data_IF_757284039543
#
_entry.id   IF_757284039543
#
_cell.length_a   1.000
_cell.length_b   1.000
_cell.length_c   1.000
_cell.angle_alpha   90.00
_cell.angle_beta   90.00
_cell.angle_gamma   90.00
#
_symmetry.space_group_name_H-M   'P 1'
#
loop_
_entity.id
_entity.type
_entity.pdbx_description
1 polymer ?
#
# COMPACT_ATOMS: atom_id res chain seq x y z
N UNK A 1 -14.18 -53.36 3.78
CA UNK A 1 -14.16 -52.24 5.13
C UNK A 1 -15.59 -52.47 4.85
N UNK A 2 -15.60 -53.12 6.17
CA UNK A 2 -16.92 -53.90 6.95
C UNK A 2 -17.62 -52.79 8.46
N UNK A 3 -17.96 -52.34 7.96
CA UNK A 3 -19.37 -51.53 9.07
C UNK A 3 -19.78 -52.50 10.02
N UNK A 4 -19.81 -52.93 10.91
CA UNK A 4 -20.71 -53.53 11.81
C UNK A 4 -21.43 -52.89 13.34
N UNK A 5 -22.52 -52.80 13.56
CA UNK A 5 -22.81 -52.00 14.75
C UNK A 5 -22.83 -53.28 15.79
N UNK A 6 -22.86 -52.39 16.79
CA UNK A 6 -22.59 -53.32 18.22
C UNK A 6 -23.96 -52.72 18.76
N UNK A 7 -24.84 -53.92 18.91
CA UNK A 7 -25.93 -54.66 19.98
C UNK A 7 -25.51 -56.06 20.37
N UNK A 8 -26.13 -56.15 21.92
CA UNK A 8 -26.22 -55.84 22.89
C UNK A 8 -25.74 -56.94 24.18
N UNK A 9 -25.37 -56.50 24.90
CA UNK A 9 -24.35 -57.45 26.09
C UNK A 9 -25.62 -57.31 27.72
N UNK A 10 -26.05 -58.64 28.29
CA UNK A 10 -27.64 -58.22 29.16
C UNK A 10 -27.33 -57.73 29.71
N UNK A 11 -28.70 -57.48 30.40
CA UNK A 11 -29.25 -57.28 31.79
C UNK A 11 -29.47 -58.59 32.31
N UNK A 12 -28.74 -58.82 33.56
CA UNK A 12 -28.93 -59.38 35.02
C UNK A 12 -28.51 -59.77 36.24
N UNK A 13 -28.11 -59.59 36.63
CA UNK A 13 -28.73 -59.95 38.43
C UNK A 13 -28.59 -58.73 39.32
N UNK A 14 -29.56 -59.12 40.01
CA UNK A 14 -30.35 -58.33 41.27
C UNK A 14 -28.91 -58.96 42.87
N UNK A 15 -29.02 -58.82 43.07
CA UNK A 15 -28.60 -59.00 44.47
C UNK A 15 -28.47 -58.10 45.51
N UNK A 16 -29.69 -57.61 46.27
CA UNK A 16 -29.65 -57.42 47.77
C UNK A 16 -28.71 -57.63 48.96
N UNK A 17 -27.75 -55.93 49.26
CA UNK A 17 -27.98 -56.06 50.54
C UNK A 17 -27.04 -56.59 51.32
N UNK A 18 -26.41 -56.01 51.70
CA UNK A 18 -25.61 -55.82 52.81
C UNK A 18 -25.21 -54.51 53.52
N UNK A 19 -26.04 -53.55 54.22
CA UNK A 19 -25.53 -52.07 54.29
C UNK A 19 -24.69 -52.40 55.77
N UNK A 20 -23.74 -51.94 55.13
CA UNK A 20 -22.58 -51.93 56.59
C UNK A 20 -21.98 -50.31 56.16
N UNK A 21 -22.84 -49.40 56.86
CA UNK A 21 -22.09 -48.39 57.56
C UNK A 21 -20.79 -48.71 57.89
N UNK A 22 -20.09 -48.92 57.44
CA UNK A 22 -18.56 -48.97 58.04
C UNK A 22 -17.66 -47.64 57.69
N UNK A 23 -18.15 -46.23 58.63
CA UNK A 23 -17.01 -45.48 58.51
C UNK A 23 -15.63 -45.96 59.21
N UNK A 24 -14.69 -46.34 58.28
CA UNK A 24 -13.27 -46.51 58.75
C UNK A 24 -12.66 -46.23 57.23
N UNK A 25 -12.45 -44.88 56.97
CA UNK A 25 -11.33 -43.87 56.30
C UNK A 25 -10.01 -44.77 57.00
N UNK A 26 -9.45 -46.15 56.69
CA UNK A 26 -8.20 -46.44 57.36
C UNK A 26 -7.44 -46.29 55.97
N UNK A 27 -6.30 -45.74 56.27
CA UNK A 27 -5.46 -45.20 55.24
C UNK A 27 -4.12 -46.41 55.47
N UNK A 28 -4.52 -47.15 56.07
CA UNK A 28 -3.58 -48.37 55.65
C UNK A 28 -3.57 -49.72 54.53
N UNK A 29 -4.83 -49.27 54.01
CA UNK A 29 -5.14 -50.46 53.14
C UNK A 29 -4.64 -49.78 51.69
N UNK A 30 -4.10 -48.55 51.46
CA UNK A 30 -3.72 -47.79 49.87
C UNK A 30 -2.48 -48.78 49.38
N UNK A 31 -1.63 -49.58 50.06
CA UNK A 31 -0.80 -50.14 49.85
C UNK A 31 -0.64 -51.66 49.44
N UNK A 32 -1.48 -52.25 49.41
CA UNK A 32 -2.36 -53.70 49.39
C UNK A 32 -3.14 -53.42 47.97
N UNK A 33 -3.76 -52.60 47.90
CA UNK A 33 -4.99 -52.55 46.89
C UNK A 33 -4.47 -52.55 45.31
N UNK A 34 -5.28 -53.48 44.65
CA UNK A 34 -5.83 -53.15 42.93
C UNK A 34 -5.40 -51.92 42.11
N UNK A 35 -4.96 -51.79 41.68
CA UNK A 35 -4.31 -50.89 40.70
C UNK A 35 -6.04 -50.09 39.91
N UNK A 36 -6.74 -51.21 39.35
CA UNK A 36 -8.30 -51.01 39.12
C UNK A 36 -9.10 -50.22 40.14
N UNK A 37 -8.86 -50.98 41.42
CA UNK A 37 -10.47 -50.35 42.21
C UNK A 37 -9.36 -49.21 43.18
N UNK A 38 -8.05 -48.72 43.28
CA UNK A 38 -7.34 -47.26 43.19
C UNK A 38 -7.94 -46.46 42.48
N UNK A 39 -7.88 -46.64 40.98
CA UNK A 39 -8.35 -45.20 40.46
C UNK A 39 -10.38 -45.15 40.42
N UNK A 40 -10.87 -46.46 40.56
CA UNK A 40 -12.13 -46.58 40.65
C UNK A 40 -12.50 -45.75 41.74
N UNK A 41 -11.61 -45.66 43.28
CA UNK A 41 -12.33 -44.59 44.54
C UNK A 41 -11.68 -43.05 43.77
N UNK A 42 -10.88 -43.09 43.38
CA UNK A 42 -10.05 -41.77 42.89
C UNK A 42 -11.11 -41.07 41.82
N UNK A 43 -11.85 -42.00 40.87
CA UNK A 43 -12.89 -41.51 40.21
C UNK A 43 -14.00 -41.03 40.89
N UNK A 44 -14.22 -42.03 41.70
CA UNK A 44 -15.52 -41.56 42.88
C UNK A 44 -15.09 -40.20 43.53
N UNK A 45 -14.10 -39.92 43.82
CA UNK A 45 -13.60 -39.10 44.87
C UNK A 45 -13.86 -37.39 43.65
N UNK A 46 -12.69 -37.72 43.11
CA UNK A 46 -12.76 -36.43 42.30
C UNK A 46 -14.30 -35.77 41.60
N UNK A 47 -15.26 -36.75 41.69
CA UNK A 47 -16.79 -36.11 41.50
C UNK A 47 -17.25 -35.75 42.49
N UNK A 48 -16.77 -35.49 43.20
CA UNK A 48 -17.31 -34.99 45.07
C UNK A 48 -16.04 -33.55 44.94
N UNK A 49 -15.26 -33.25 43.89
CA UNK A 49 -14.51 -32.34 44.03
C UNK A 49 -14.82 -31.41 42.88
N UNK A 50 -15.09 -29.92 42.81
CA UNK A 50 -15.63 -29.07 41.44
C UNK A 50 -14.45 -28.96 40.56
N UNK A 51 -15.08 -28.95 39.32
CA UNK A 51 -14.27 -28.97 37.89
C UNK A 51 -12.94 -27.76 38.15
N UNK A 52 -13.70 -26.51 38.32
CA UNK A 52 -12.72 -25.27 38.62
C UNK A 52 -12.99 -24.58 39.88
N UNK A 53 -12.28 -24.68 41.22
CA UNK A 53 -11.52 -23.35 41.97
C UNK A 53 -11.16 -22.23 41.85
N UNK A 54 -12.53 -21.62 41.90
CA UNK A 54 -11.67 -19.88 41.54
C UNK A 54 -11.87 -19.20 42.77
N UNK A 55 -10.57 -19.47 43.78
CA UNK A 55 -10.00 -18.35 45.12
C UNK A 55 -10.40 -17.27 45.13
N UNK A 56 -10.98 -16.13 45.50
CA UNK A 56 -10.72 -14.76 45.74
C UNK A 56 -9.70 -14.24 46.47
N UNK A 57 -8.72 -14.33 46.51
CA UNK A 57 -7.86 -13.45 47.16
C UNK A 57 -7.74 -12.12 47.89
N UNK A 58 -8.40 -12.42 49.17
CA UNK A 58 -8.67 -10.97 49.60
C UNK A 58 -7.35 -10.05 49.98
N UNK A 59 -7.37 -9.12 49.37
CA UNK A 59 -6.63 -7.84 49.34
C UNK A 59 -5.72 -7.97 50.97
N UNK A 60 -5.15 -8.43 51.66
CA UNK A 60 -4.53 -8.06 52.56
C UNK A 60 -3.62 -7.02 52.28
N UNK A 61 -3.60 -6.32 53.00
CA UNK A 61 -2.81 -4.40 52.43
C UNK A 61 -1.04 -5.10 53.34
N UNK A 62 0.04 -4.75 52.33
CA UNK A 62 1.68 -4.40 52.65
C UNK A 62 2.38 -5.41 53.30
N UNK A 63 2.99 -6.07 52.55
CA UNK A 63 4.63 -6.02 52.27
C UNK A 63 5.13 -6.03 50.86
N UNK A 64 5.90 -4.86 50.73
CA UNK A 64 7.00 -4.58 49.70
C UNK A 64 7.11 -5.24 48.89
N UNK A 65 6.70 -6.20 47.81
CA UNK A 65 7.49 -7.05 46.99
C UNK A 65 7.91 -6.26 46.20
N UNK A 66 9.47 -6.58 46.22
CA UNK A 66 10.71 -6.33 45.18
C UNK A 66 10.04 -6.37 43.78
N UNK A 67 9.78 -4.87 43.17
CA UNK A 67 9.03 -4.53 41.62
C UNK A 67 10.07 -5.11 41.08
N UNK A 68 10.43 -6.21 40.74
CA UNK A 68 11.25 -6.42 38.79
C UNK A 68 10.76 -5.49 38.00
N UNK A 69 11.50 -4.81 37.37
CA UNK A 69 11.02 -4.20 36.71
C UNK A 69 11.18 -4.88 35.15
N UNK A 70 10.26 -5.65 35.18
CA UNK A 70 9.20 -6.26 33.85
C UNK A 70 8.40 -4.85 33.05
N UNK A 71 9.24 -4.38 32.22
CA UNK A 71 8.17 -3.40 31.53
C UNK A 71 7.26 -3.89 30.71
N UNK A 72 6.11 -5.10 31.40
CA UNK A 72 4.50 -5.39 30.92
C UNK A 72 3.77 -3.91 31.15
N UNK A 73 4.42 -2.91 29.89
CA UNK A 73 3.18 -1.83 29.21
C UNK A 73 2.39 -3.13 28.47
N UNK A 74 1.39 -3.17 28.73
CA UNK A 74 0.35 -3.36 28.21
C UNK A 74 0.45 -2.86 26.52
N UNK A 75 0.39 -3.46 25.17
CA UNK A 75 0.77 -3.06 24.00
C UNK A 75 -0.22 -2.17 23.86
N UNK A 76 -0.32 -1.16 24.20
CA UNK A 76 -1.43 0.78 24.13
C UNK A 76 -1.57 0.70 22.79
N UNK A 77 -0.82 -0.73 21.85
CA UNK A 77 -0.79 -0.66 20.30
C UNK A 77 -2.21 -1.47 20.44
N UNK A 78 -2.98 -2.14 21.21
CA UNK A 78 -4.42 -2.89 21.06
C UNK A 78 -5.41 -1.90 20.73
N UNK A 79 -5.78 -1.26 21.85
CA UNK A 79 -6.12 -0.01 21.65
C UNK A 79 -5.97 1.51 20.99
N UNK A 80 -4.52 1.20 20.77
CA UNK A 80 -4.04 2.53 19.45
C UNK A 80 -4.49 1.84 18.11
N UNK A 81 -4.36 0.46 17.87
CA UNK A 81 -4.83 -0.14 16.56
C UNK A 81 -5.92 -0.07 16.07
N UNK A 82 -7.38 -0.34 17.37
CA UNK A 82 -8.88 -0.45 17.39
C UNK A 82 -9.01 1.25 17.47
N UNK A 83 -8.41 2.09 17.88
CA UNK A 83 -8.16 4.36 17.68
C UNK A 83 -7.97 4.24 16.36
N UNK A 84 -7.01 3.53 15.55
CA UNK A 84 -6.57 3.89 14.39
C UNK A 84 -7.55 3.45 13.29
N UNK A 85 -7.96 2.23 13.81
CA UNK A 85 -8.66 0.95 12.65
C UNK A 85 -10.64 2.40 12.77
N UNK A 86 -10.79 2.70 13.64
CA UNK A 86 -11.99 3.57 13.94
C UNK A 86 -11.62 4.74 13.55
N UNK A 87 -10.58 5.25 13.20
CA UNK A 87 -9.77 6.75 12.96
C UNK A 87 -10.61 7.13 11.73
N UNK A 88 -11.07 8.58 11.78
CA UNK A 88 -11.33 8.68 10.04
C UNK A 88 -9.83 8.79 9.19
N UNK A 89 -8.69 8.18 9.55
CA UNK A 89 -7.49 7.94 9.15
C UNK A 89 -7.43 6.65 8.19
N UNK A 90 -8.50 5.80 8.07
CA UNK A 90 -8.91 4.39 7.37
C UNK A 90 -10.08 4.64 6.62
N UNK A 91 -10.40 5.86 6.77
CA UNK A 91 -11.82 6.08 6.01
C UNK A 91 -12.01 5.77 4.51
N UNK A 92 -12.45 4.86 3.81
CA UNK A 92 -12.63 4.82 2.40
C UNK A 92 -13.67 6.19 2.45
N UNK A 93 -13.58 7.19 1.14
CA UNK A 93 -14.24 8.20 0.64
C UNK A 93 -15.50 7.14 -0.50
N UNK A 94 -16.54 7.30 -0.04
CA UNK A 94 -17.71 6.52 -0.99
C UNK A 94 -17.92 7.59 -1.86
N UNK A 95 -18.90 7.33 -3.18
CA UNK A 95 -18.53 8.27 -4.21
C UNK A 95 -19.44 9.40 -4.43
N UNK A 96 -18.89 10.92 -4.23
CA UNK A 96 -20.49 11.32 -3.81
C UNK A 96 -21.58 12.11 -4.38
N UNK A 97 -21.71 11.19 -6.03
CA UNK A 97 -22.76 11.42 -6.81
C UNK A 97 -22.69 9.84 -7.81
N UNK A 98 -23.53 9.58 -8.14
CA UNK A 98 -23.78 8.52 -9.33
C UNK A 98 -23.05 8.62 -10.54
N UNK A 99 -22.50 10.27 -10.88
CA UNK A 99 -21.91 10.73 -11.83
C UNK A 99 -20.11 10.26 -11.91
N UNK A 100 -19.65 9.95 -10.77
CA UNK A 100 -18.70 9.51 -10.17
C UNK A 100 -18.49 8.37 -10.62
N UNK A 101 -19.47 7.43 -11.16
CA UNK A 101 -19.21 5.99 -10.99
C UNK A 101 -19.91 5.78 -13.01
N UNK A 102 -19.00 4.59 -13.14
CA UNK A 102 -19.05 4.46 -14.62
C UNK A 102 -21.08 4.20 -14.79
N UNK A 103 -21.20 4.24 -15.87
CA UNK A 103 -22.68 3.48 -16.36
C UNK A 103 -22.49 2.36 -16.13
N UNK A 104 -23.92 1.46 -15.33
CA UNK A 104 -24.06 0.31 -15.13
C UNK A 104 -23.35 -0.24 -14.38
N UNK A 105 -22.82 0.30 -13.31
CA UNK A 105 -21.40 -0.26 -12.35
C UNK A 105 -21.17 -1.37 -12.22
N UNK A 106 -22.40 -2.50 -11.66
CA UNK A 106 -22.72 -4.04 -11.81
C UNK A 106 -21.74 -4.55 -13.00
N UNK A 107 -22.22 -4.26 -14.18
CA UNK A 107 -22.03 -4.99 -15.35
C UNK A 107 -20.62 -4.31 -15.92
N UNK A 108 -20.16 -3.18 -15.75
CA UNK A 108 -18.71 -2.69 -15.92
C UNK A 108 -17.84 -3.44 -14.67
N UNK A 109 -18.02 -3.27 -13.34
CA UNK A 109 -17.04 -4.19 -12.52
C UNK A 109 -16.71 -5.43 -12.80
N UNK A 110 -17.90 -6.27 -13.11
CA UNK A 110 -17.56 -7.90 -13.60
C UNK A 110 -17.20 -8.02 -15.10
N UNK A 111 -17.07 -6.95 -16.45
CA UNK A 111 -16.24 -6.87 -17.51
C UNK A 111 -14.89 -6.98 -17.04
N UNK A 112 -14.62 -5.47 -16.14
CA UNK A 112 -13.13 -4.91 -15.60
C UNK A 112 -12.59 -6.03 -14.96
N UNK A 113 -12.95 -7.04 -14.21
CA UNK A 113 -12.91 -8.12 -13.39
C UNK A 113 -11.98 -8.97 -14.35
N UNK A 114 -12.82 -9.64 -15.08
CA UNK A 114 -13.06 -10.47 -16.04
C UNK A 114 -12.05 -9.77 -17.14
N UNK A 115 -11.78 -9.07 -17.90
CA UNK A 115 -10.34 -8.50 -18.46
C UNK A 115 -9.20 -8.27 -17.99
N UNK A 116 -8.66 -8.13 -16.68
CA UNK A 116 -7.86 -7.54 -15.61
C UNK A 116 -7.31 -9.59 -15.60
N UNK A 117 -8.43 -10.50 -15.33
CA UNK A 117 -7.80 -11.90 -15.19
C UNK A 117 -7.35 -12.27 -16.23
N UNK A 118 -8.26 -12.00 -17.72
CA UNK A 118 -7.93 -12.72 -18.75
C UNK A 118 -6.23 -12.16 -18.97
N UNK A 119 -5.86 -10.78 -18.68
CA UNK A 119 -5.01 -10.41 -19.03
C UNK A 119 -3.07 -10.61 -18.40
N UNK A 120 -3.87 -11.17 -16.61
CA UNK A 120 -2.75 -11.97 -16.00
C UNK A 120 -2.62 -13.26 -16.36
N UNK A 121 -3.50 -14.01 -17.04
CA UNK A 121 -3.51 -15.60 -17.49
C UNK A 121 -2.59 -15.13 -18.94
N UNK A 122 -2.81 -14.37 -19.44
CA UNK A 122 -2.31 -14.06 -20.95
C UNK A 122 -0.75 -13.88 -20.51
N UNK A 123 -0.31 -12.69 -19.60
CA UNK A 123 1.32 -12.46 -18.99
C UNK A 123 1.96 -13.41 -18.38
N UNK A 124 1.01 -14.88 -17.81
CA UNK A 124 1.42 -16.10 -17.65
C UNK A 124 1.67 -16.72 -17.99
N UNK A 125 0.95 -17.10 -19.34
CA UNK A 125 1.50 -17.67 -20.65
C UNK A 125 2.62 -17.49 -21.39
N UNK A 126 2.81 -15.79 -21.73
CA UNK A 126 3.61 -15.35 -22.31
C UNK A 126 5.37 -15.26 -21.67
N UNK A 127 5.09 -15.92 -20.22
CA UNK A 127 6.27 -16.44 -19.27
C UNK A 127 7.64 -17.21 -19.88
N UNK A 128 7.66 -17.45 -21.24
CA UNK A 128 8.72 -18.31 -21.89
C UNK A 128 10.08 -18.01 -21.69
N UNK A 129 10.78 -18.64 -21.93
CA UNK A 129 12.40 -18.49 -21.44
C UNK A 129 13.12 -17.54 -22.37
N UNK A 130 13.65 -16.55 -21.27
CA UNK A 130 13.98 -15.19 -21.68
C UNK A 130 14.41 -14.83 -23.52
N UNK A 131 13.81 -13.44 -23.86
CA UNK A 131 14.43 -12.79 -25.17
C UNK A 131 16.34 -12.85 -24.78
N UNK A 132 16.86 -12.37 -25.97
CA UNK A 132 18.09 -12.68 -25.61
C UNK A 132 18.82 -10.89 -25.43
N UNK A 133 18.36 -9.68 -24.98
CA UNK A 133 18.53 -8.76 -24.09
C UNK A 133 17.59 -8.01 -23.08
N UNK A 134 18.48 -7.94 -22.30
CA UNK A 134 17.29 -7.18 -21.24
C UNK A 134 17.46 -5.74 -20.92
N UNK A 135 16.41 -5.01 -21.06
CA UNK A 135 16.80 -3.41 -21.00
C UNK A 135 17.65 -3.14 -19.37
N UNK A 136 18.55 -2.14 -19.24
CA UNK A 136 18.99 -1.91 -18.15
C UNK A 136 18.02 -1.13 -17.20
N UNK A 137 17.55 -1.32 -16.24
CA UNK A 137 16.36 -0.78 -15.08
C UNK A 137 17.14 -0.25 -14.05
N UNK A 138 16.57 0.62 -13.44
CA UNK A 138 17.32 1.62 -12.49
C UNK A 138 17.11 1.09 -10.87
N UNK A 139 18.27 1.11 -10.03
CA UNK A 139 18.80 0.27 -8.87
C UNK A 139 16.82 0.36 -8.00
N UNK A 140 17.13 -0.93 -7.55
CA UNK A 140 15.84 -1.22 -6.75
C UNK A 140 15.65 -0.25 -5.45
N UNK A 141 16.55 -0.02 -4.69
CA UNK A 141 16.42 1.22 -3.82
C UNK A 141 15.86 2.70 -4.57
N UNK A 142 16.47 2.93 -5.63
CA UNK A 142 15.93 4.56 -5.81
C UNK A 142 14.71 4.96 -6.49
N UNK A 143 14.16 5.57 -5.23
CA UNK A 143 12.86 6.31 -6.00
C UNK A 143 12.67 6.86 -6.86
N UNK A 144 13.73 8.23 -7.00
CA UNK A 144 13.70 8.98 -7.90
C UNK A 144 14.16 8.39 -9.59
N UNK A 145 14.81 7.77 -9.49
CA UNK A 145 15.28 6.90 -11.29
C UNK A 145 13.87 6.09 -11.12
N UNK A 146 13.39 5.28 -10.53
CA UNK A 146 12.22 4.53 -11.57
C UNK A 146 10.75 5.89 -11.63
N UNK A 147 10.88 6.46 -11.10
CA UNK A 147 9.75 8.00 -11.36
C UNK A 147 9.99 8.19 -12.77
N UNK A 148 11.41 8.87 -12.84
CA UNK A 148 11.68 9.20 -14.13
C UNK A 148 12.11 8.05 -15.29
N UNK A 149 12.18 6.76 -15.06
CA UNK A 149 12.10 5.42 -15.94
C UNK A 149 11.24 5.78 -16.17
N UNK A 150 10.05 5.53 -15.86
CA UNK A 150 8.46 5.06 -15.64
C UNK A 150 7.27 6.70 -16.90
N UNK A 151 7.91 7.75 -16.00
CA UNK A 151 7.19 8.89 -16.38
C UNK A 151 7.92 10.49 -17.20
N UNK A 152 9.13 9.93 -16.91
CA UNK A 152 10.07 10.40 -17.88
C UNK A 152 10.28 11.71 -16.73
N UNK A 153 11.27 12.88 -17.74
CA UNK A 153 11.93 13.71 -16.56
C UNK A 153 11.16 14.64 -16.70
N UNK A 154 10.02 14.89 -17.49
CA UNK A 154 9.19 16.22 -17.85
C UNK A 154 8.08 15.79 -16.41
N UNK A 155 7.31 14.86 -16.00
CA UNK A 155 6.49 14.68 -15.49
C UNK A 155 7.07 14.71 -13.67
N UNK A 156 8.98 14.35 -13.67
CA UNK A 156 9.68 14.68 -12.39
C UNK A 156 9.81 15.51 -12.17
N UNK A 157 10.08 16.57 -13.02
CA UNK A 157 10.51 18.14 -12.83
C UNK A 157 9.46 19.22 -12.85
N UNK A 158 8.37 18.74 -13.53
CA UNK A 158 7.02 19.77 -13.35
C UNK A 158 6.43 20.08 -12.14
N UNK A 159 6.74 18.90 -11.58
CA UNK A 159 5.40 18.69 -10.27
C UNK A 159 6.67 19.65 -8.91
N UNK A 160 6.11 20.87 -8.59
CA UNK A 160 7.08 21.61 -7.42
C UNK A 160 7.19 21.21 -6.36
N UNK A 161 8.21 20.17 -6.33
CA UNK A 161 8.65 19.80 -5.27
C UNK A 161 10.40 19.17 -5.35
N UNK A 162 11.03 20.26 -5.10
CA UNK A 162 12.20 20.90 -4.84
C UNK A 162 13.60 19.79 -4.49
N UNK A 163 13.53 18.78 -5.05
CA UNK A 163 14.33 17.35 -4.37
C UNK A 163 15.20 17.55 -5.28
N UNK A 164 16.00 17.96 -5.94
CA UNK A 164 17.31 17.70 -6.96
C UNK A 164 18.45 19.06 -6.26
N UNK A 165 18.69 19.51 -4.85
CA UNK A 165 19.90 19.99 -4.19
C UNK A 165 20.36 18.24 -3.20
N UNK A 166 20.93 17.86 -3.80
CA UNK A 166 22.03 16.63 -2.67
C UNK A 166 22.81 18.15 -2.15
N UNK A 167 22.20 18.86 -0.97
CA UNK A 167 23.38 19.29 -0.39
C UNK A 167 24.18 18.12 0.71
N UNK A 168 25.27 17.60 0.06
CA UNK A 168 26.30 17.33 0.62
C UNK A 168 27.45 17.91 0.95
N UNK A 169 26.96 18.89 1.69
CA UNK A 169 28.20 19.62 2.03
C UNK A 169 27.71 20.69 2.99
N UNK A 170 27.28 20.29 4.25
CA UNK A 170 28.17 21.55 5.28
C UNK A 170 27.62 20.99 7.04
N UNK A 171 28.38 20.86 7.95
CA UNK A 171 28.10 20.44 9.17
C UNK A 171 27.31 22.07 9.77
N UNK A 172 26.83 21.60 10.88
CA UNK A 172 26.33 22.42 11.96
C UNK A 172 25.97 23.56 11.83
N UNK A 173 24.65 24.43 11.58
CA UNK A 173 24.54 25.63 12.95
C UNK A 173 23.41 25.36 13.33
N UNK A 174 22.63 25.43 14.56
CA UNK A 174 21.39 25.76 14.83
C UNK A 174 21.26 26.91 14.91
N UNK A 175 19.78 27.06 14.43
CA UNK A 175 18.77 28.18 14.88
C UNK A 175 17.44 27.89 13.51
N UNK A 176 16.21 27.63 13.92
CA UNK A 176 15.10 27.34 13.62
C UNK A 176 14.70 28.91 13.27
N UNK A 177 14.24 29.27 11.62
CA UNK A 177 13.65 30.09 10.86
C UNK A 177 11.95 30.17 11.01
N UNK A 178 11.51 31.59 11.90
CA UNK A 178 10.16 31.93 12.08
C UNK A 178 9.02 32.13 10.95
N UNK A 179 7.99 31.92 11.03
CA UNK A 179 6.98 32.13 10.24
C UNK A 179 6.31 33.48 10.40
N UNK A 180 6.39 34.06 9.32
CA UNK A 180 5.74 35.50 9.49
C UNK A 180 4.69 35.22 7.88
N UNK A 181 2.76 35.35 8.53
CA UNK A 181 2.18 35.46 7.32
C UNK A 181 1.85 36.47 6.21
N UNK A 182 1.46 36.32 4.98
CA UNK A 182 1.25 37.24 4.08
C UNK A 182 -0.05 37.42 4.05
N UNK A 183 -0.72 39.18 3.41
CA UNK A 183 -1.89 39.32 4.04
C UNK A 183 -2.37 39.57 2.29
N UNK A 184 -3.75 39.57 2.14
CA UNK A 184 -4.44 39.81 1.02
C UNK A 184 -4.34 41.32 1.16
N UNK A 185 -4.09 42.19 -0.38
CA UNK A 185 -4.79 43.28 -0.35
C UNK A 185 -4.89 43.45 -1.60
N UNK A 186 -6.21 44.23 -1.88
CA UNK A 186 -6.70 43.89 -3.16
C UNK A 186 -5.83 45.54 -4.39
N UNK A 187 -5.78 45.49 -5.38
CA UNK A 187 -6.22 46.80 -6.45
C UNK A 187 -6.60 46.67 -8.03
N UNK A 188 -7.99 46.16 -8.16
CA UNK A 188 -8.93 46.90 -8.76
C UNK A 188 -8.61 48.33 -9.19
N UNK A 189 -8.45 49.55 -10.46
CA UNK A 189 -9.50 48.99 -11.15
C UNK A 189 -9.26 50.27 -12.03
N UNK A 190 -9.06 50.41 -13.63
CA UNK A 190 -9.13 51.91 -14.07
C UNK A 190 -7.93 51.63 -15.57
N UNK A 191 -7.85 51.41 -16.95
CA UNK A 191 -8.62 52.04 -18.09
C UNK A 191 -7.68 52.93 -18.61
N UNK A 192 -7.23 52.70 -19.79
CA UNK A 192 -7.72 53.39 -21.34
C UNK A 192 -7.05 53.26 -22.31
N UNK A 193 -7.78 52.59 -23.76
CA UNK A 193 -7.55 52.95 -24.73
C UNK A 193 -6.11 52.98 -25.62
N UNK A 194 -6.33 52.04 -26.34
CA UNK A 194 -5.64 52.12 -27.94
C UNK A 194 -4.99 51.15 -28.75
N UNK A 195 -6.05 50.71 -29.57
CA UNK A 195 -5.89 51.11 -31.32
C UNK A 195 -5.48 49.81 -31.88
N UNK A 196 -6.37 49.28 -33.16
CA UNK A 196 -6.47 47.94 -34.16
C UNK A 196 -5.53 48.80 -35.32
N UNK A 197 -4.06 47.47 -35.23
CA UNK A 197 -4.15 47.56 -37.22
C UNK A 197 -3.33 46.61 -37.27
N UNK A 198 -4.01 45.29 -38.23
CA UNK A 198 -3.57 44.01 -39.03
C UNK A 198 -2.37 44.18 -39.44
N UNK A 199 -2.33 42.74 -39.21
CA UNK A 199 -2.16 41.78 -40.74
C UNK A 199 -0.73 41.89 -40.97
N UNK A 200 0.35 40.85 -41.57
CA UNK A 200 0.74 40.31 -42.71
C UNK A 200 1.99 40.23 -43.37
N UNK A 201 2.54 39.34 -43.39
CA UNK A 201 3.71 38.60 -44.68
C UNK A 201 4.84 39.09 -44.98
N UNK A 202 5.84 37.83 -44.16
CA UNK A 202 7.19 37.54 -45.09
C UNK A 202 7.11 38.15 -46.46
N UNK A 203 8.41 37.89 -47.27
CA UNK A 203 9.86 37.06 -47.43
C UNK A 203 11.37 36.98 -47.54
N UNK A 204 11.74 36.60 -47.19
CA UNK A 204 13.32 36.24 -47.83
C UNK A 204 14.06 37.42 -48.82
N UNK A 205 15.41 37.38 -48.34
CA UNK A 205 16.39 36.45 -49.30
C UNK A 205 17.48 36.56 -48.60
N UNK A 206 19.11 35.69 -49.16
CA UNK A 206 19.98 35.71 -49.34
C UNK A 206 21.12 36.41 -49.49
N UNK A 207 22.37 35.98 -48.39
CA UNK A 207 23.41 35.72 -49.33
C UNK A 207 24.57 35.40 -48.52
N UNK A 208 25.56 34.17 -48.96
CA UNK A 208 26.88 33.25 -48.75
C UNK A 208 27.74 34.49 -48.35
N UNK A 209 28.51 34.22 -47.64
CA UNK A 209 30.38 33.86 -48.04
C UNK A 209 31.14 33.54 -46.77
N UNK A 210 32.03 32.58 -46.92
CA UNK A 210 33.40 32.12 -46.64
C UNK A 210 34.36 33.01 -45.95
N UNK A 211 35.09 32.65 -45.56
CA UNK A 211 36.36 32.92 -45.22
C UNK A 211 37.10 32.42 -44.06
N UNK A 212 38.39 31.73 -44.01
CA UNK A 212 39.17 30.89 -42.97
C UNK A 212 40.24 31.34 -42.42
N UNK A 213 40.41 30.62 -41.18
CA UNK A 213 41.83 30.95 -40.84
C UNK A 213 42.55 31.30 -39.66
N UNK A 214 43.29 30.56 -38.90
CA UNK A 214 43.92 31.01 -37.58
C UNK A 214 45.34 31.81 -37.21
N UNK A 215 46.04 31.11 -36.25
CA UNK A 215 46.08 32.19 -35.11
C UNK A 215 47.34 32.70 -34.96
N UNK A 216 47.35 33.55 -33.62
CA UNK A 216 48.55 32.70 -32.88
C UNK A 216 47.96 33.25 -31.37
N UNK A 217 48.78 32.47 -30.56
CA UNK A 217 49.53 32.44 -28.95
C UNK A 217 49.40 33.07 -27.87
N UNK A 218 49.68 32.11 -26.85
CA UNK A 218 49.94 32.52 -25.64
C UNK A 218 49.81 33.63 -24.47
N UNK A 219 49.50 33.07 -23.47
CA UNK A 219 49.98 33.01 -21.90
C UNK A 219 48.97 32.33 -20.64
N UNK A 220 49.33 31.57 -20.22
CA UNK A 220 49.63 30.88 -18.68
C UNK A 220 49.11 32.08 -17.96
N UNK A 221 48.43 32.04 -16.69
CA UNK A 221 48.63 30.28 -15.88
C UNK A 221 47.64 31.36 -14.82
N UNK A 222 46.68 29.94 -14.19
CA UNK A 222 46.28 30.32 -12.62
C UNK A 222 45.37 29.41 -12.68
N UNK A 223 45.83 27.79 -11.88
CA UNK A 223 45.42 26.82 -11.01
C UNK A 223 43.81 27.20 -10.44
N UNK A 224 42.68 26.54 -11.28
CA UNK A 224 41.43 26.18 -10.76
C UNK A 224 41.67 24.93 -11.04
N UNK A 225 41.43 23.83 -9.99
CA UNK A 225 41.37 22.60 -10.15
C UNK A 225 39.72 22.40 -9.93
N UNK A 226 38.92 22.63 -10.99
CA UNK A 226 37.59 21.96 -11.35
C UNK A 226 37.59 20.50 -11.26
N UNK A 227 36.98 20.40 -10.45
CA UNK A 227 36.04 18.90 -9.83
C UNK A 227 35.20 18.86 -11.35
N UNK A 228 35.85 17.95 -11.97
CA UNK A 228 35.54 17.20 -13.02
C UNK A 228 34.83 15.92 -12.27
N UNK A 229 33.75 15.82 -11.60
CA UNK A 229 33.24 14.85 -11.12
C UNK A 229 32.25 13.86 -12.42
N UNK A 230 33.20 13.29 -13.00
CA UNK A 230 32.70 12.25 -14.34
C UNK A 230 31.58 11.65 -13.55
N UNK A 231 30.18 12.49 -14.04
CA UNK A 231 28.85 11.48 -13.56
C UNK A 231 29.01 10.17 -14.59
N UNK A 232 29.00 9.09 -14.56
CA UNK A 232 29.20 7.99 -14.64
C UNK A 232 27.96 7.94 -14.87
N UNK A 233 27.46 8.15 -15.97
CA UNK A 233 25.86 8.03 -16.41
C UNK A 233 25.53 6.11 -16.36
N UNK A 234 24.53 6.35 -15.67
CA UNK A 234 23.96 5.69 -15.13
C UNK A 234 23.13 4.49 -16.56
N UNK A 235 23.60 2.95 -16.88
CA UNK A 235 23.21 2.79 -18.22
C UNK A 235 21.85 2.34 -18.54
N UNK A 236 20.91 2.46 -17.42
CA UNK A 236 19.38 2.82 -17.62
C UNK A 236 18.47 4.19 -17.92
N UNK A 237 19.77 5.66 -18.07
CA UNK A 237 18.97 6.33 -18.58
C UNK A 237 19.83 6.23 -20.25
N UNK A 238 20.57 5.80 -20.53
CA UNK A 238 20.75 5.70 -22.22
C UNK A 238 19.52 5.04 -22.96
N UNK A 239 19.49 6.41 -24.02
CA UNK A 239 18.23 6.05 -24.64
C UNK A 239 16.64 6.52 -24.23
N UNK A 240 16.66 6.92 -23.15
CA UNK A 240 15.42 7.60 -22.00
C UNK A 240 14.69 8.03 -22.39
N UNK A 241 13.79 7.69 -23.48
CA UNK A 241 12.95 8.83 -23.91
C UNK A 241 12.35 9.74 -23.10
N UNK A 242 11.99 10.93 -23.41
CA UNK A 242 11.38 12.52 -22.57
C UNK A 242 10.44 12.26 -21.35
N UNK A 243 9.43 11.35 -22.17
CA UNK A 243 8.51 11.05 -21.22
C UNK A 243 8.51 9.89 -20.28
N UNK A 244 9.41 9.00 -20.63
CA UNK A 244 10.02 7.65 -19.89
C UNK A 244 9.14 6.66 -20.71
N UNK A 245 9.86 5.43 -20.06
CA UNK A 245 9.77 4.02 -20.95
C UNK A 245 7.91 3.86 -20.76
N UNK A 246 7.14 3.20 -21.64
CA UNK A 246 6.35 2.57 -21.76
C UNK A 246 5.87 1.16 -21.25
N UNK A 247 5.12 0.81 -20.42
CA UNK A 247 4.80 -0.13 -19.56
C UNK A 247 4.56 -1.64 -20.22
N UNK A 248 5.54 -2.44 -21.29
CA UNK A 248 5.46 -2.98 -22.34
C UNK A 248 5.49 -4.19 -21.81
N UNK A 249 4.91 -5.85 -22.58
CA UNK A 249 4.74 -6.98 -21.85
C UNK A 249 6.78 -7.36 -21.81
N UNK A 250 7.33 -7.20 -22.76
CA UNK A 250 8.83 -7.86 -22.51
C UNK A 250 9.51 -6.85 -21.32
N UNK A 251 9.18 -5.43 -21.09
CA UNK A 251 9.85 -4.86 -19.93
C UNK A 251 8.95 -5.30 -18.76
N UNK A 252 7.73 -5.44 -18.60
CA UNK A 252 7.03 -6.25 -17.23
C UNK A 252 7.20 -7.85 -17.31
N UNK A 253 7.55 -8.87 -17.93
CA UNK A 253 7.87 -10.00 -17.66
C UNK A 253 9.55 -9.78 -17.59
N UNK A 254 10.12 -9.10 -17.46
CA UNK A 254 11.91 -8.83 -16.78
C UNK A 254 11.94 -8.19 -15.50
N UNK A 255 10.50 -7.97 -15.38
CA UNK A 255 11.15 -7.90 -13.77
C UNK A 255 10.53 -8.85 -12.72
N UNK A 256 11.34 -9.05 -11.88
CA UNK A 256 10.84 -9.79 -10.88
C UNK A 256 9.89 -10.14 -9.92
N UNK A 257 8.71 -10.76 -9.20
CA UNK A 257 8.33 -10.22 -8.36
C UNK A 257 8.76 -8.76 -7.06
N UNK A 258 10.05 -9.08 -6.87
CA UNK A 258 10.56 -7.89 -5.87
C UNK A 258 10.71 -6.53 -5.90
N UNK A 259 10.94 -6.46 -7.55
CA UNK A 259 11.05 -5.18 -8.24
C UNK A 259 9.61 -4.79 -8.74
N UNK A 260 8.49 -5.98 -8.99
CA UNK A 260 7.51 -4.80 -9.24
C UNK A 260 6.75 -4.91 -7.51
N UNK A 261 6.46 -5.18 -6.74
CA UNK A 261 6.12 -4.77 -5.57
C UNK A 261 6.81 -3.42 -5.02
N UNK A 262 8.61 -3.25 -5.65
CA UNK A 262 8.82 -2.25 -4.80
C UNK A 262 8.79 -0.79 -6.17
N UNK A 263 8.32 -0.76 -7.19
CA UNK A 263 7.93 -0.11 -8.45
C UNK A 263 6.38 0.44 -7.44
N UNK A 264 5.66 -0.23 -7.49
CA UNK A 264 4.30 -0.14 -6.97
C UNK A 264 4.40 0.74 -5.58
N UNK A 265 5.43 0.16 -4.77
CA UNK A 265 5.46 1.00 -3.69
C UNK A 265 6.15 2.53 -4.29
N UNK A 266 6.91 2.57 -4.89
CA UNK A 266 7.62 3.48 -5.32
C UNK A 266 6.56 5.14 -6.35
N UNK A 267 5.55 4.33 -7.11
CA UNK A 267 4.56 4.96 -7.92
C UNK A 267 3.26 5.48 -6.43
N UNK A 268 2.68 4.66 -6.04
CA UNK A 268 2.18 5.06 -4.77
C UNK A 268 2.49 5.46 -3.76
N UNK A 269 4.05 6.27 -3.00
CA UNK A 269 4.08 7.10 -2.30
C UNK A 269 4.07 8.35 -3.12
N UNK A 270 4.57 8.80 -4.78
CA UNK A 270 4.08 9.91 -5.03
C UNK A 270 2.81 10.36 -4.91
N UNK A 271 1.76 9.53 -5.26
CA UNK A 271 0.55 9.75 -5.19
C UNK A 271 0.08 9.92 -3.82
N UNK A 272 0.43 9.01 -2.64
CA UNK A 272 -0.37 9.24 -1.28
C UNK A 272 0.44 10.14 -0.58
N UNK A 273 1.73 10.71 -0.57
CA UNK A 273 2.94 11.49 0.45
C UNK A 273 3.44 13.02 -0.19
N UNK A 274 3.34 12.85 -1.34
CA UNK A 274 3.69 14.05 -2.53
C UNK A 274 2.68 14.44 -3.49
N UNK A 275 1.48 14.45 -3.00
CA UNK A 275 0.04 14.65 -3.69
C UNK A 275 0.49 14.91 -5.14
N UNK A 276 0.98 13.95 -6.03
CA UNK A 276 1.30 14.39 -7.23
C UNK A 276 -0.19 13.65 -8.24
N UNK A 277 -0.16 14.51 -8.71
CA UNK A 277 -2.14 14.22 -9.83
C UNK A 277 -1.49 12.92 -10.13
N UNK A 278 -2.82 12.08 -10.44
CA UNK A 278 -2.49 10.81 -11.52
C UNK A 278 -2.81 10.99 -13.00
N UNK A 279 -1.68 10.74 -13.29
CA UNK A 279 -1.01 11.01 -14.56
C UNK A 279 -2.28 9.88 -15.72
N UNK A 280 -2.33 9.72 -16.48
CA UNK A 280 -2.75 8.43 -17.64
C UNK A 280 -1.42 7.23 -18.20
N UNK A 281 -0.58 7.82 -17.75
CA UNK A 281 0.91 7.63 -17.83
C UNK A 281 0.93 6.45 -16.97
N UNK A 282 1.20 7.16 -15.47
CA UNK A 282 1.12 6.65 -14.19
C UNK A 282 0.04 5.35 -13.63
N UNK A 283 -1.41 5.55 -14.51
CA UNK A 283 -2.19 4.88 -14.10
C UNK A 283 -2.35 3.52 -14.82
N UNK A 284 -1.66 4.07 -15.77
CA UNK A 284 -1.19 2.71 -16.85
C UNK A 284 -0.09 1.44 -16.45
N UNK A 285 0.92 2.31 -15.72
CA UNK A 285 2.38 1.44 -15.40
C UNK A 285 1.64 0.95 -13.56
N UNK A 286 0.60 1.54 -12.76
CA UNK A 286 0.04 0.98 -11.77
C UNK A 286 -0.67 -0.30 -12.07
N UNK A 287 -1.79 0.08 -13.40
CA UNK A 287 -2.69 -0.92 -14.06
C UNK A 287 -1.57 -2.50 -14.41
N UNK A 288 -0.65 -1.78 -15.19
CA UNK A 288 0.61 -3.30 -15.83
C UNK A 288 1.06 -3.91 -14.57
N UNK A 289 1.49 -3.17 -13.24
CA UNK A 289 2.55 -3.55 -12.37
C UNK A 289 1.50 -4.93 -11.66
N UNK A 290 0.24 -3.79 -11.41
CA UNK A 290 -0.96 -4.76 -10.69
C UNK A 290 -1.16 -6.01 -11.14
N UNK A 291 -1.19 -5.72 -12.81
CA UNK A 291 -1.62 -7.14 -13.20
C UNK A 291 0.02 -8.36 -13.40
N UNK A 292 0.99 -7.63 -12.65
CA UNK A 292 2.13 -8.51 -13.14
C UNK A 292 2.56 -8.77 -11.66
N UNK A 293 1.61 -8.32 -10.13
CA UNK A 293 1.63 -8.65 -8.79
C UNK A 293 0.60 -9.85 -8.82
N UNK A 294 2.06 -10.92 -8.13
CA UNK A 294 1.36 -12.36 -7.69
C UNK A 294 0.37 -12.34 -6.40
N UNK A 295 -0.48 -13.01 -6.21
CA UNK A 295 -0.80 -13.90 -4.81
C UNK A 295 -0.86 -14.70 -4.32
N UNK A 296 -0.03 -15.15 -2.92
CA UNK A 296 -0.71 -14.25 -1.94
C UNK A 296 -0.22 -12.94 -1.73
N UNK A 297 -0.93 -11.87 -1.64
CA UNK A 297 0.07 -10.43 -1.25
C UNK A 297 0.51 -10.39 0.07
N UNK A 298 1.79 -10.06 0.33
CA UNK A 298 2.12 -9.70 1.85
C UNK A 298 1.92 -8.52 2.03
N UNK A 299 1.70 -8.75 3.62
CA UNK A 299 1.12 -7.62 4.63
C UNK A 299 1.59 -6.18 4.35
N UNK A 300 3.12 -6.10 3.73
CA UNK A 300 3.52 -4.77 3.48
C UNK A 300 2.40 -3.99 2.16
N UNK A 301 2.75 -5.27 1.20
CA UNK A 301 2.30 -4.64 0.01
C UNK A 301 0.68 -4.41 -0.01
N UNK A 302 -0.23 -4.99 0.74
CA UNK A 302 -1.39 -4.99 1.39
C UNK A 302 -1.65 -3.32 1.64
N UNK A 303 -0.64 -2.85 2.74
CA UNK A 303 -0.87 -1.74 3.46
C UNK A 303 -0.22 -0.87 2.02
N UNK A 304 0.67 -1.09 1.04
CA UNK A 304 0.88 0.23 0.24
C UNK A 304 -0.43 0.65 -0.59
N UNK A 305 -1.01 -0.66 -1.09
CA UNK A 305 -2.44 -0.74 -2.28
C UNK A 305 -3.39 -0.13 -1.28
N UNK A 306 -3.37 -0.58 0.05
CA UNK A 306 -4.72 -0.05 0.76
C UNK A 306 -4.42 1.66 1.03
N UNK A 307 -3.38 2.75 1.26
CA UNK A 307 -3.28 3.67 1.26
C UNK A 307 -3.72 3.81 -0.10
N UNK A 308 -2.82 3.52 -1.39
CA UNK A 308 -3.23 3.90 -2.60
C UNK A 308 -4.93 4.37 -2.82
N UNK A 309 -5.54 3.35 -2.10
CA UNK A 309 -6.93 2.77 -2.56
C UNK A 309 -7.80 4.30 -1.77
N UNK A 310 -6.89 4.45 -0.34
CA UNK A 310 -7.65 5.18 0.23
C UNK A 310 -7.49 7.04 -0.65
N UNK A 311 -6.07 7.03 -1.29
CA UNK A 311 -6.02 8.87 -1.94
C UNK A 311 -6.47 8.61 -2.98
N UNK A 312 -6.84 7.31 -3.55
CA UNK A 312 -7.83 7.26 -4.88
C UNK A 312 -9.36 7.85 -4.71
N UNK A 313 -9.43 7.07 -3.71
CA UNK A 313 -11.19 7.42 -2.84
C UNK A 313 -11.27 8.86 -2.78
N UNK A 314 -10.54 9.48 -2.25
CA UNK A 314 -10.62 10.92 -1.74
C UNK A 314 -10.43 11.72 -3.17
N UNK A 315 -9.46 11.44 -3.93
CA UNK A 315 -9.45 11.64 -5.16
C UNK A 315 -10.63 12.11 -6.02
N UNK A 316 -11.23 11.18 -6.01
CA UNK A 316 -12.14 10.91 -6.76
C UNK A 316 -13.67 11.75 -6.32
N UNK A 317 -13.42 12.01 -5.00
CA UNK A 317 -15.08 12.76 -4.28
C UNK A 317 -14.31 14.41 -4.58
N UNK A 318 -12.81 14.43 -4.44
CA UNK A 318 -12.50 15.94 -4.99
C UNK A 318 -12.81 16.49 -6.41
N UNK A 319 -12.81 15.63 -6.92
CA UNK A 319 -13.04 16.19 -8.62
C UNK A 319 -14.28 16.22 -9.21
N UNK A 320 -14.55 18.28 -9.46
CA UNK A 320 -15.38 18.96 -9.93
C UNK A 320 -15.99 18.21 -11.09
N UNK A 321 -17.44 17.21 -11.15
CA UNK A 321 -18.06 16.38 -12.35
C UNK A 321 -18.08 17.99 -13.35
N UNK A 322 -17.51 18.21 -13.82
CA UNK A 322 -17.38 19.50 -15.09
C UNK A 322 -19.01 18.75 -16.00
N UNK A 323 -19.40 19.05 -16.88
CA UNK A 323 -20.59 18.62 -17.61
C UNK A 323 -20.47 17.88 -18.80
N UNK A 324 -19.13 17.70 -19.08
CA UNK A 324 -18.59 16.85 -20.15
C UNK A 324 -18.70 15.23 -19.76
N UNK A 325 -19.34 14.34 -19.79
CA UNK A 325 -19.33 13.08 -18.92
C UNK A 325 -18.31 11.84 -19.43
N UNK A 326 -17.39 12.14 -19.69
CA UNK A 326 -15.89 11.25 -20.23
C UNK A 326 -14.70 11.66 -19.79
N UNK A 327 -14.36 12.08 -18.94
CA UNK A 327 -13.31 12.30 -17.85
C UNK A 327 -12.20 10.80 -17.91
N UNK A 328 -11.40 11.25 -18.61
CA UNK A 328 -10.87 9.63 -18.84
C UNK A 328 -9.72 9.71 -17.08
N UNK A 329 -9.69 10.45 -16.88
CA UNK A 329 -8.89 10.35 -15.19
C UNK A 329 -9.91 9.69 -14.71
N UNK A 330 -11.06 9.86 -14.39
CA UNK A 330 -12.28 9.66 -13.58
C UNK A 330 -12.42 7.65 -13.89
N UNK A 331 -11.93 7.74 -15.21
CA UNK A 331 -11.83 6.25 -15.55
C UNK A 331 -11.07 5.50 -15.18
N UNK A 332 -10.00 6.13 -15.13
CA UNK A 332 -8.17 5.20 -14.59
C UNK A 332 -8.42 4.75 -13.16
N UNK A 333 -8.92 6.46 -12.37
CA UNK A 333 -9.03 5.97 -11.00
C UNK A 333 -10.26 5.04 -10.22
N UNK A 334 -11.79 5.05 -11.00
CA UNK A 334 -12.76 3.95 -10.92
C UNK A 334 -11.99 2.57 -11.40
N UNK A 335 -11.16 2.27 -12.19
CA UNK A 335 -10.23 1.25 -12.94
C UNK A 335 -9.92 0.90 -12.09
N UNK A 336 -8.42 1.71 -11.17
CA UNK A 336 -7.91 0.87 -10.04
C UNK A 336 -8.45 1.36 -8.68
N UNK A 337 -9.27 1.42 -8.15
CA UNK A 337 -10.23 1.48 -7.17
C UNK A 337 -10.64 0.05 -6.94
N UNK A 338 -11.43 -0.10 -8.14
CA UNK A 338 -11.89 -1.84 -8.59
C UNK A 338 -11.01 -2.38 -8.31
N UNK A 339 -9.83 -2.32 -9.12
CA UNK A 339 -8.32 -3.62 -9.12
C UNK A 339 -8.23 -3.75 -7.61
N UNK A 340 -7.90 -2.34 -6.88
CA UNK A 340 -7.25 -2.50 -5.21
C UNK A 340 -8.47 -3.04 -4.40
N UNK A 341 -9.92 -3.04 -4.69
CA UNK A 341 -10.19 -3.07 -3.40
C UNK A 341 -11.20 -4.48 -3.96
N UNK A 342 -11.69 -4.60 -5.42
CA UNK A 342 -12.40 -5.79 -5.46
C UNK A 342 -11.13 -6.93 -5.79
N UNK A 343 -10.45 -6.88 -6.49
CA UNK A 343 -9.30 -7.66 -7.21
C UNK A 343 -8.44 -8.42 -5.59
N UNK A 344 -8.24 -7.46 -5.09
CA UNK A 344 -6.72 -7.61 -4.50
C UNK A 344 -7.63 -7.73 -2.82
N UNK A 345 -8.98 -7.30 -3.08
CA UNK A 345 -9.83 -7.57 -1.57
C UNK A 345 -9.11 -6.52 -0.36
N UNK A 346 -8.79 -5.25 -1.01
CA UNK A 346 -8.28 -4.41 0.05
C UNK A 346 -9.43 -3.43 0.51
N UNK A 347 -10.65 -3.64 0.42
CA UNK A 347 -11.26 -2.41 0.70
C UNK A 347 -13.18 -3.22 0.78
N UNK A 348 -13.89 -2.83 0.67
CA UNK A 348 -15.50 -3.13 0.59
C UNK A 348 -15.63 -2.39 -0.51
N UNK A 349 -17.08 -3.50 -1.50
CA UNK A 349 -17.42 -2.98 -2.37
C UNK A 349 -18.52 -1.55 -2.49
N UNK A 350 -19.26 -1.85 -1.35
CA UNK A 350 -20.23 -0.58 -0.56
C UNK A 350 -19.89 0.36 -0.39
N UNK A 351 -18.76 0.80 0.43
CA UNK A 351 -18.35 1.96 0.51
C UNK A 351 -17.87 2.50 -0.52
N UNK A 352 -16.86 1.54 -1.75
CA UNK A 352 -15.81 2.03 -2.67
C UNK A 352 -16.78 2.29 -4.21
N UNK A 353 -18.00 1.64 -4.09
CA UNK A 353 -18.56 1.68 -5.59
C UNK A 353 -20.76 2.13 -5.70
N UNK A 354 -20.88 2.41 -4.29
CA UNK A 354 -22.20 2.97 -3.89
C UNK A 354 -22.09 4.41 -3.60
N UNK A 355 -23.20 4.53 -4.29
CA UNK A 355 -22.95 6.52 -3.35
C UNK A 355 -24.18 6.70 -2.57
N UNK A 356 -23.00 7.44 -1.61
CA UNK A 356 -23.83 7.66 -0.11
C UNK A 356 -25.17 8.12 0.02
N UNK A 357 -26.30 7.36 0.16
CA UNK A 357 -27.27 8.21 -0.01
C UNK A 357 -27.57 9.35 1.34
N UNK A 358 -27.31 10.13 1.16
CA UNK A 358 -27.64 11.29 2.07
C UNK A 358 -28.53 10.69 2.87
N UNK A 359 -28.65 10.78 4.18
CA UNK A 359 -29.49 10.42 5.24
C UNK A 359 -30.93 11.45 4.87
N UNK A 360 -31.94 11.20 4.37
CA UNK A 360 -32.66 12.60 4.76
C UNK A 360 -33.20 12.43 6.18
N UNK A 361 -32.89 13.18 6.98
CA UNK A 361 -33.04 13.99 8.45
C UNK A 361 -33.85 15.05 8.07
#
# INVERSE_FOLDING_TARGET
MSNRPCLPVPRRRKRQGTKTTSSNDDFGDIATMDASEYLSRVIQQSKQLPDVLVTQQQQQTKKKKKKQRCLDVPIDGSAASVLYLISDRTVLVPPPSARHLPPQTETWIQQTLANFTQLRTYLTSMKQPKPNRKQPVPPMSDRPAWHIFCLGETEARGNVGDYYCEDDNNKADENPPKAQPQKLENLETKISTNEETTRKDEPAKAKESSIAQDPPKTTQDDDIKEDQTTTVEEPWRHNLPPGGYEATTSLLLQLDQVLVRRVIAHLAHYICHEDYRISSKRSLWLYALLACLEKPIHRNEAAVLYSLLKTLTHRRASMTMSTTTNDPLLAHINTLIVLVALYFEQGDRHQVMTVQQAGSS
#
